data_IF_497444414914
#
_entry.id   IF_497444414914
#
_cell.length_a   1.000
_cell.length_b   1.000
_cell.length_c   1.000
_cell.angle_alpha   90.00
_cell.angle_beta   90.00
_cell.angle_gamma   90.00
#
_symmetry.space_group_name_H-M   'P 1'
#
loop_
_entity.id
_entity.type
_entity.pdbx_description
1 polymer ?
#
# COMPACT_ATOMS: atom_id res chain seq x y z
N UNK A 1 9.34 -18.55 -15.86
CA UNK A 1 9.19 -16.35 -15.04
C UNK A 1 8.01 -15.76 -16.21
N UNK A 2 7.36 -15.02 -15.51
CA UNK A 2 6.63 -14.11 -16.26
C UNK A 2 7.12 -13.37 -17.09
N UNK A 3 8.30 -12.88 -16.77
CA UNK A 3 8.62 -11.62 -17.04
C UNK A 3 8.34 -9.99 -17.16
N UNK A 4 7.67 -10.47 -15.84
CA UNK A 4 7.52 -9.09 -14.72
C UNK A 4 8.20 -8.47 -14.11
N UNK A 5 8.05 -7.18 -14.16
CA UNK A 5 9.35 -6.15 -12.95
C UNK A 5 8.50 -5.22 -12.38
N UNK A 6 9.13 -4.56 -11.18
CA UNK A 6 8.82 -3.61 -9.98
C UNK A 6 9.74 -3.07 -9.78
N UNK A 7 9.09 -1.59 -9.25
CA UNK A 7 10.20 -1.07 -8.90
C UNK A 7 10.01 -0.37 -7.35
N UNK A 8 10.88 -0.09 -6.01
CA UNK A 8 10.26 0.07 -5.45
C UNK A 8 10.49 0.94 -4.37
N UNK A 9 10.73 2.69 -4.15
CA UNK A 9 11.49 3.54 -3.52
C UNK A 9 10.76 3.66 -2.10
N UNK A 10 11.54 4.18 -1.05
CA UNK A 10 11.21 4.44 0.28
C UNK A 10 12.31 5.43 1.13
N UNK A 11 12.12 5.96 2.05
CA UNK A 11 12.90 7.02 3.28
C UNK A 11 12.40 8.03 3.43
N UNK A 12 12.86 9.28 4.33
CA UNK A 12 12.91 9.83 4.43
C UNK A 12 13.67 11.21 4.42
N UNK A 13 14.50 11.17 3.28
CA UNK A 13 15.49 12.27 2.86
C UNK A 13 15.02 12.86 1.40
N UNK A 14 13.56 12.77 1.49
CA UNK A 14 13.34 12.68 0.02
C UNK A 14 12.80 14.58 0.05
N UNK A 15 13.14 15.69 -0.82
CA UNK A 15 12.68 16.96 -0.42
C UNK A 15 11.36 16.96 -0.90
N UNK A 16 11.31 16.28 -2.74
CA UNK A 16 10.20 16.24 -3.44
C UNK A 16 9.31 14.84 -3.03
N UNK A 17 7.96 15.37 -2.28
CA UNK A 17 7.31 14.29 -1.27
C UNK A 17 6.44 13.50 -2.85
N UNK A 18 6.90 11.58 -2.71
CA UNK A 18 6.12 11.39 -3.13
C UNK A 18 5.29 9.95 -2.76
N UNK A 19 3.87 9.37 -2.50
CA UNK A 19 3.60 8.26 -2.27
C UNK A 19 2.72 7.65 -2.83
N UNK A 20 2.81 6.75 -3.49
CA UNK A 20 2.23 6.02 -5.06
C UNK A 20 2.02 4.32 -5.39
N UNK A 21 1.21 3.83 -5.65
CA UNK A 21 1.33 2.90 -6.68
C UNK A 21 1.38 2.82 -8.22
N UNK A 22 2.04 2.48 -8.97
CA UNK A 22 1.61 2.93 -10.20
C UNK A 22 1.88 1.45 -11.05
N UNK A 23 0.60 0.78 -11.46
CA UNK A 23 0.57 -0.47 -12.24
C UNK A 23 0.08 -0.05 -13.94
N UNK A 24 0.97 -0.74 -14.51
CA UNK A 24 1.41 -0.72 -15.97
C UNK A 24 1.16 -1.95 -16.56
N UNK A 25 0.33 -2.47 -17.20
CA UNK A 25 -0.43 -3.32 -18.16
C UNK A 25 0.06 -3.18 -19.37
N UNK A 26 -0.38 -4.06 -20.80
CA UNK A 26 -0.18 -3.88 -21.35
C UNK A 26 -0.74 -3.09 -23.06
N UNK A 27 -2.22 -2.68 -22.06
CA UNK A 27 -3.17 -2.02 -22.35
C UNK A 27 -3.76 -0.60 -21.84
N UNK A 28 -3.02 -0.43 -20.92
CA UNK A 28 -3.09 0.89 -19.84
C UNK A 28 -1.94 0.52 -18.83
N UNK A 29 -3.10 2.13 -17.42
CA UNK A 29 -1.70 2.26 -16.37
C UNK A 29 -2.51 2.28 -15.59
N UNK A 30 -2.56 2.36 -14.00
CA UNK A 30 -3.76 2.25 -12.69
C UNK A 30 -2.40 3.05 -11.90
N UNK A 31 -2.73 4.23 -11.65
CA UNK A 31 -2.14 5.32 -10.37
C UNK A 31 -2.90 5.51 -9.26
N UNK A 32 -2.49 5.01 -8.46
CA UNK A 32 -3.02 5.48 -7.11
C UNK A 32 -2.18 6.40 -6.25
N UNK A 33 -2.52 7.24 -6.15
CA UNK A 33 -2.01 8.59 -5.66
C UNK A 33 -2.44 8.50 -4.41
N UNK A 34 -0.98 8.55 -3.35
CA UNK A 34 -1.46 8.63 -1.53
C UNK A 34 -1.04 10.09 -1.41
N UNK A 35 0.16 11.16 -1.93
CA UNK A 35 0.18 11.76 -1.79
C UNK A 35 -0.73 13.13 -1.66
N UNK A 36 -1.18 12.53 -3.46
CA UNK A 36 -1.84 13.85 -3.82
C UNK A 36 -3.07 13.04 -4.28
N UNK A 37 -3.80 12.61 -2.99
CA UNK A 37 -4.50 11.28 -2.85
C UNK A 37 -5.69 11.43 -3.71
N UNK A 38 -5.60 10.44 -5.11
CA UNK A 38 -6.48 10.20 -6.09
C UNK A 38 -5.82 9.14 -6.78
N UNK A 39 -7.33 7.74 -7.30
CA UNK A 39 -6.92 7.07 -7.62
C UNK A 39 -7.26 7.51 -9.51
N UNK A 40 -6.68 6.96 -10.56
CA UNK A 40 -6.56 7.25 -12.14
C UNK A 40 -6.52 6.09 -12.57
N UNK A 41 -7.86 5.13 -13.42
CA UNK A 41 -7.26 4.39 -14.68
C UNK A 41 -6.78 5.64 -16.50
N UNK A 42 -6.05 5.10 -16.43
CA UNK A 42 -5.38 5.61 -17.96
C UNK A 42 -5.34 4.32 -18.92
N UNK A 43 -6.46 4.64 -19.97
CA UNK A 43 -6.63 3.90 -20.77
C UNK A 43 -7.14 4.39 -22.60
N UNK A 44 -6.67 4.20 -23.52
CA UNK A 44 -7.16 4.25 -24.66
C UNK A 44 -7.23 5.86 -24.76
N UNK A 45 -5.58 6.86 -24.71
CA UNK A 45 -5.75 8.12 -24.25
C UNK A 45 -6.65 9.35 -23.20
N UNK A 46 -7.52 7.67 -22.58
CA UNK A 46 -8.40 8.52 -21.19
C UNK A 46 -7.90 8.40 -20.01
N UNK A 47 -7.75 9.65 -19.22
CA UNK A 47 -7.37 9.93 -17.62
C UNK A 47 -9.08 9.34 -17.00
N UNK A 48 -9.41 8.32 -16.20
CA UNK A 48 -10.50 8.36 -15.29
C UNK A 48 -10.25 8.60 -14.11
N UNK A 49 -10.65 9.10 -12.90
CA UNK A 49 -10.53 9.08 -11.79
C UNK A 49 -11.49 8.23 -10.89
N UNK A 50 -11.01 7.96 -10.07
CA UNK A 50 -11.70 6.82 -8.79
C UNK A 50 -11.00 7.47 -7.46
N UNK A 51 -11.52 7.16 -6.55
CA UNK A 51 -11.71 7.13 -4.95
C UNK A 51 -10.65 6.67 -4.62
N UNK A 52 -9.76 6.71 -3.80
CA UNK A 52 -8.86 5.74 -3.33
C UNK A 52 -9.37 5.18 -1.49
N UNK A 53 -9.88 6.05 -1.23
CA UNK A 53 -10.47 5.97 0.37
C UNK A 53 -12.17 5.90 -0.15
N UNK A 54 -12.90 5.55 0.95
CA UNK A 54 -14.74 5.18 0.93
C UNK A 54 -15.22 6.48 0.02
N UNK A 55 -14.70 7.62 1.16
CA UNK A 55 -15.14 9.01 -0.12
C UNK A 55 -14.14 9.84 -0.54
N UNK A 56 -14.80 10.75 -0.81
CA UNK A 56 -14.25 12.21 -1.46
C UNK A 56 -13.81 13.03 -0.08
N UNK A 57 -14.28 12.93 1.34
CA UNK A 57 -14.45 13.50 1.93
C UNK A 57 -12.85 12.80 2.82
N UNK A 58 -12.23 11.63 2.16
CA UNK A 58 -11.14 10.95 3.09
C UNK A 58 -10.12 11.22 2.12
N UNK A 59 -10.63 10.82 0.77
CA UNK A 59 -9.19 10.84 -0.06
C UNK A 59 -9.08 12.57 -0.12
N UNK A 60 -9.56 13.77 0.47
CA UNK A 60 -9.36 15.58 0.53
C UNK A 60 -8.58 15.24 2.19
N UNK A 61 -9.43 14.50 3.49
CA UNK A 61 -8.38 15.10 4.39
C UNK A 61 -7.05 14.21 4.37
N UNK A 62 -7.17 13.13 3.54
CA UNK A 62 -5.66 12.41 3.17
C UNK A 62 -4.70 13.61 2.54
N UNK A 63 -4.82 13.93 1.61
CA UNK A 63 -4.65 15.06 0.68
C UNK A 63 -4.03 16.51 1.43
N UNK A 64 -4.78 17.00 2.31
CA UNK A 64 -4.61 18.07 3.42
C UNK A 64 -4.10 17.62 4.31
N UNK A 65 -3.81 16.05 5.05
CA UNK A 65 -2.85 15.50 5.91
C UNK A 65 -1.86 15.81 5.50
N UNK A 66 -1.39 15.43 3.97
CA UNK A 66 0.13 15.26 2.98
C UNK A 66 0.54 17.08 3.29
N UNK A 67 -0.06 17.57 2.73
CA UNK A 67 0.32 19.09 2.52
C UNK A 67 0.61 19.81 3.88
N UNK A 68 0.18 19.60 4.77
CA UNK A 68 0.23 20.06 5.81
C UNK A 68 1.39 19.48 6.78
N UNK A 69 2.13 18.44 6.37
CA UNK A 69 3.31 17.34 7.11
C UNK A 69 4.31 17.40 6.13
N UNK A 70 4.51 18.14 5.20
CA UNK A 70 5.56 17.95 4.02
C UNK A 70 6.75 18.15 4.47
N UNK A 71 6.67 19.65 5.44
CA UNK A 71 8.29 19.70 6.30
C UNK A 71 8.43 18.62 7.34
N UNK A 72 7.48 18.20 8.06
CA UNK A 72 7.83 17.37 8.73
C UNK A 72 6.97 15.81 8.79
N UNK A 73 7.26 14.51 7.54
CA UNK A 73 6.59 13.65 7.84
C UNK A 73 6.53 12.92 9.08
N UNK A 74 7.63 13.09 10.03
CA UNK A 74 7.23 12.29 11.69
C UNK A 74 6.21 12.32 12.68
N UNK A 75 5.95 13.57 11.83
CA UNK A 75 4.34 13.87 12.12
C UNK A 75 3.21 13.06 12.19
N UNK A 76 3.40 12.10 10.86
CA UNK A 76 2.19 11.31 10.41
C UNK A 76 2.39 10.12 11.39
N UNK A 77 3.37 10.01 12.52
CA UNK A 77 3.72 8.27 12.95
C UNK A 77 2.64 8.61 14.04
N UNK A 78 1.80 7.68 14.30
CA UNK A 78 1.19 7.07 15.41
C UNK A 78 2.53 7.40 17.32
N UNK A 79 1.43 7.43 18.10
CA UNK A 79 2.20 7.65 19.52
C UNK A 79 0.64 7.61 20.21
N UNK A 80 1.06 7.23 21.59
CA UNK A 80 0.05 7.74 22.57
C UNK A 80 -0.79 8.47 22.58
N UNK A 81 -2.15 9.17 22.74
CA UNK A 81 -2.79 9.56 22.72
C UNK A 81 -3.26 10.67 21.52
N UNK A 82 -2.34 10.42 20.42
CA UNK A 82 -2.71 10.51 19.15
C UNK A 82 -4.42 9.89 18.55
N UNK A 83 -4.85 10.72 17.68
CA UNK A 83 -5.58 9.94 17.25
C UNK A 83 -5.54 10.18 15.71
N UNK A 84 -5.84 8.69 14.84
CA UNK A 84 -6.09 8.26 13.73
C UNK A 84 -6.69 9.47 12.81
N UNK A 85 -6.16 9.37 11.45
CA UNK A 85 -7.19 10.22 10.42
C UNK A 85 -7.77 9.63 9.94
N UNK A 86 -8.85 10.30 9.15
CA UNK A 86 -10.41 9.92 8.42
C UNK A 86 -10.07 8.49 8.05
N UNK A 87 -9.37 8.52 6.61
CA UNK A 87 -9.32 7.89 6.32
C UNK A 87 -8.53 5.97 6.51
N UNK A 88 -7.67 6.54 7.73
CA UNK A 88 -6.77 5.08 8.85
C UNK A 88 -8.27 4.64 9.64
N UNK A 89 -8.98 5.53 10.45
CA UNK A 89 -10.10 4.91 11.08
C UNK A 89 -11.33 4.40 10.40
N UNK A 90 -11.43 4.37 9.35
CA UNK A 90 -12.17 4.25 8.18
C UNK A 90 -11.92 2.59 7.95
N UNK A 91 -10.65 2.61 7.42
CA UNK A 91 -10.39 1.03 6.81
C UNK A 91 -10.07 0.04 8.22
N UNK A 92 -9.82 0.70 8.97
CA UNK A 92 -9.58 -0.36 10.67
C UNK A 92 -10.80 -0.50 10.93
N UNK A 93 -12.08 0.04 10.51
CA UNK A 93 -13.49 -0.40 10.96
C UNK A 93 -13.95 -1.65 9.52
N UNK A 94 -13.21 -1.45 8.84
CA UNK A 94 -13.39 -2.22 7.71
C UNK A 94 -13.19 -3.78 7.79
N UNK A 95 -11.65 -3.41 8.42
CA UNK A 95 -10.83 -4.70 8.21
C UNK A 95 -11.21 -5.35 10.04
N UNK A 96 -11.61 -4.56 11.09
CA UNK A 96 -12.30 -5.02 12.55
C UNK A 96 -13.33 -5.77 12.03
N UNK A 97 -14.53 -5.08 11.44
CA UNK A 97 -16.17 -6.06 11.05
C UNK A 97 -15.44 -7.04 10.25
N UNK A 98 -14.43 -7.20 9.03
CA UNK A 98 -13.81 -8.43 8.19
C UNK A 98 -13.45 -9.79 9.27
N UNK A 99 -13.01 -9.21 9.88
CA UNK A 99 -12.32 -10.12 10.99
C UNK A 99 -13.27 -10.52 11.92
N UNK A 100 -14.06 -10.06 12.70
CA UNK A 100 -15.06 -10.65 13.43
C UNK A 100 -16.09 -11.20 12.56
N UNK A 101 -16.59 -11.05 11.65
CA UNK A 101 -17.49 -12.06 10.59
C UNK A 101 -17.32 -12.97 10.50
N UNK A 102 -16.07 -12.74 9.80
CA UNK A 102 -14.76 -14.59 9.58
C UNK A 102 -14.91 -15.32 10.95
N UNK A 103 -14.50 -14.69 12.41
CA UNK A 103 -14.43 -15.39 13.49
C UNK A 103 -16.38 -15.80 13.56
N UNK A 104 -16.98 -15.35 13.38
CA UNK A 104 -18.34 -16.01 13.25
C UNK A 104 -19.27 -16.53 12.22
N UNK A 105 -18.30 -17.01 11.46
CA UNK A 105 -18.15 -18.17 10.50
C UNK A 105 -18.52 -17.52 8.89
N UNK A 106 -18.44 -16.29 8.40
CA UNK A 106 -18.15 -16.06 7.39
C UNK A 106 -16.96 -16.53 6.56
N UNK A 107 -17.29 -17.36 5.44
CA UNK A 107 -16.37 -17.93 4.91
C UNK A 107 -15.79 -16.66 3.65
N UNK A 108 -14.52 -16.94 3.75
CA UNK A 108 -13.76 -16.11 3.48
C UNK A 108 -13.71 -15.79 1.69
N UNK A 109 -14.05 -14.56 1.17
CA UNK A 109 -13.97 -14.49 -0.23
C UNK A 109 -12.47 -14.73 -0.74
N UNK A 110 -12.24 -14.87 -2.30
CA UNK A 110 -11.04 -15.38 -3.29
C UNK A 110 -10.13 -13.75 -2.66
N UNK A 111 -10.74 -12.66 -2.63
CA UNK A 111 -9.22 -11.69 -2.84
C UNK A 111 -8.85 -11.33 -1.26
N UNK A 112 -9.60 -11.54 0.07
CA UNK A 112 -8.97 -11.89 1.24
C UNK A 112 -8.55 -12.90 2.05
N UNK A 113 -8.24 -14.13 0.89
CA UNK A 113 -8.00 -15.60 1.31
C UNK A 113 -6.63 -15.82 1.81
N UNK A 114 -5.84 -15.17 0.87
CA UNK A 114 -4.44 -15.06 1.48
C UNK A 114 -3.44 -14.39 2.72
N UNK A 115 -5.15 -13.52 3.34
CA UNK A 115 -4.41 -13.11 4.69
C UNK A 115 -4.82 -13.78 5.75
N UNK A 116 -5.51 -15.52 5.58
CA UNK A 116 -5.68 -15.92 6.63
C UNK A 116 -5.19 -17.04 6.05
N UNK A 117 -4.45 -17.66 5.28
CA UNK A 117 -3.93 -19.02 4.58
C UNK A 117 -2.54 -19.04 5.40
N UNK A 118 -2.24 -17.48 5.71
CA UNK A 118 -0.40 -16.85 5.70
C UNK A 118 0.53 -16.93 4.83
N UNK A 119 -0.05 -16.83 3.42
CA UNK A 119 0.46 -17.07 2.05
C UNK A 119 1.15 -15.32 1.94
N UNK A 120 0.11 -14.35 2.39
CA UNK A 120 0.90 -13.24 2.21
C UNK A 120 1.46 -12.65 3.06
N UNK A 121 1.58 -13.09 4.20
CA UNK A 121 2.10 -12.52 5.62
C UNK A 121 3.54 -13.62 5.05
N UNK A 122 4.00 -14.15 4.85
CA UNK A 122 5.18 -15.64 4.24
C UNK A 122 5.83 -14.98 3.23
N UNK A 123 4.90 -14.37 2.27
CA UNK A 123 5.66 -14.04 1.06
C UNK A 123 6.08 -12.15 1.16
N UNK A 124 5.12 -11.65 2.34
CA UNK A 124 5.92 -10.36 2.01
C UNK A 124 7.05 -10.16 2.91
N UNK A 125 7.18 -11.21 4.03
CA UNK A 125 8.68 -11.21 5.17
C UNK A 125 9.77 -11.58 4.13
N UNK A 126 9.50 -13.24 3.44
CA UNK A 126 10.61 -13.90 2.59
C UNK A 126 10.90 -12.56 1.60
N UNK A 127 10.38 -11.65 0.70
CA UNK A 127 10.54 -10.70 -0.03
C UNK A 127 11.63 -9.63 0.85
N UNK A 128 10.93 -9.23 2.10
CA UNK A 128 11.67 -8.53 2.70
C UNK A 128 12.90 -8.82 3.03
N UNK A 129 12.91 -9.96 3.47
CA UNK A 129 14.45 -10.60 3.79
C UNK A 129 15.07 -10.23 3.31
N UNK A 130 14.83 -11.15 1.68
CA UNK A 130 15.51 -10.73 0.06
C UNK A 130 16.42 -9.53 0.09
N UNK A 131 15.29 -8.57 0.00
CA UNK A 131 15.72 -7.04 -0.20
C UNK A 131 16.96 -6.58 1.19
N UNK A 132 16.65 -6.93 1.96
CA UNK A 132 17.69 -6.32 3.17
C UNK A 132 18.96 -7.39 3.13
N UNK A 133 18.91 -8.50 2.97
CA UNK A 133 20.15 -9.79 2.76
C UNK A 133 21.16 -9.15 1.30
N UNK A 134 20.12 -8.55 0.71
CA UNK A 134 20.39 -7.91 -0.96
C UNK A 134 21.20 -6.25 -0.73
N UNK A 135 20.61 -5.46 0.09
CA UNK A 135 21.04 -4.36 0.56
C UNK A 135 22.40 -4.19 1.49
N UNK A 136 22.36 -5.52 2.36
CA UNK A 136 23.52 -5.49 3.26
C UNK A 136 25.04 -6.49 2.27
N UNK A 137 24.63 -7.77 1.86
CA UNK A 137 25.37 -8.13 0.88
C UNK A 137 26.05 -7.77 -0.37
N UNK A 138 25.31 -6.76 -0.83
CA UNK A 138 25.79 -5.67 -2.24
C UNK A 138 25.48 -6.85 -3.43
N UNK A 139 24.80 -7.64 -3.45
CA UNK A 139 24.24 -8.28 -4.67
C UNK A 139 23.21 -8.69 -4.34
N UNK A 140 22.44 -9.35 -5.99
CA UNK A 140 21.13 -10.29 -5.99
C UNK A 140 21.11 -11.01 -5.75
N UNK A 141 19.97 -11.28 -4.74
CA UNK A 141 18.88 -12.16 -3.67
C UNK A 141 17.73 -12.64 -4.55
N UNK A 142 18.05 -14.37 -4.49
CA UNK A 142 17.12 -15.51 -4.84
C UNK A 142 16.22 -15.44 -4.00
N UNK A 143 14.81 -15.57 -3.96
CA UNK A 143 13.69 -15.47 -2.97
C UNK A 143 13.88 -17.55 -2.60
N UNK A 144 14.20 -18.22 -3.21
CA UNK A 144 14.63 -19.62 -2.96
C UNK A 144 15.79 -19.73 -2.08
N UNK A 145 16.42 -18.77 -1.63
CA UNK A 145 17.93 -18.50 -0.46
C UNK A 145 16.52 -18.25 0.64
N UNK A 146 15.48 -17.21 0.62
CA UNK A 146 15.37 -17.35 1.80
C UNK A 146 14.02 -18.72 2.30
N UNK A 147 13.18 -18.93 1.45
CA UNK A 147 12.18 -20.07 1.36
C UNK A 147 12.57 -21.55 1.68
N UNK A 148 14.09 -21.53 0.96
CA UNK A 148 14.51 -23.11 1.09
C UNK A 148 14.53 -23.95 -0.72
#
# INVERSE_FOLDING_TARGET
ESGRFATLQWGSSFHYPEHYVLIEGTTGAILIDMQNTAGYLIKAGKKTHFLVHESQAEDDDRRNGNISSEMDGAIAYGKPGKRTPMWLSSIMKLEMQYLHDVINGLEPGEEFAKLLTGEAATNAIATADAATLSSNEGRKVKLTEILG
#
